data_IF_741127912098
#
_entry.id   IF_741127912098
#
_cell.length_a   1.000
_cell.length_b   1.000
_cell.length_c   1.000
_cell.angle_alpha   90.00
_cell.angle_beta   90.00
_cell.angle_gamma   90.00
#
_symmetry.space_group_name_H-M   'P 1'
#
loop_
_entity.id
_entity.type
_entity.pdbx_description
1 polymer ?
#
# COMPACT_ATOMS: atom_id res chain seq x y z
N UNK A 1 -35.67 22.42 -47.94
CA UNK A 1 -35.60 21.96 -46.30
C UNK A 1 -34.97 20.43 -45.53
N UNK A 2 -35.24 19.63 -46.54
CA UNK A 2 -34.81 18.16 -45.89
C UNK A 2 -33.16 18.04 -46.07
N UNK A 3 -32.47 19.19 -46.81
CA UNK A 3 -30.58 18.39 -46.58
C UNK A 3 -30.65 19.34 -45.12
N UNK A 4 -31.20 20.45 -44.48
CA UNK A 4 -30.65 21.05 -43.60
C UNK A 4 -30.60 20.32 -42.36
N UNK A 5 -32.52 19.27 -42.55
CA UNK A 5 -32.67 18.55 -41.10
C UNK A 5 -32.08 17.32 -41.39
N UNK A 6 -31.23 16.95 -42.30
CA UNK A 6 -31.14 15.49 -42.46
C UNK A 6 -28.94 16.30 -41.72
N UNK A 7 -28.86 17.20 -42.31
CA UNK A 7 -27.05 17.77 -41.97
C UNK A 7 -27.10 17.82 -39.98
N UNK A 8 -28.12 18.61 -39.78
CA UNK A 8 -28.77 18.60 -38.14
C UNK A 8 -29.04 17.13 -37.42
N UNK A 9 -29.32 16.30 -37.76
CA UNK A 9 -29.27 15.44 -37.71
C UNK A 9 -27.92 14.10 -37.39
N UNK A 10 -27.07 14.55 -38.67
CA UNK A 10 -25.90 13.84 -38.18
C UNK A 10 -25.10 14.53 -37.17
N UNK A 11 -25.19 15.73 -37.14
CA UNK A 11 -24.32 16.86 -36.21
C UNK A 11 -25.07 15.88 -34.76
N UNK A 12 -25.74 15.83 -34.46
CA UNK A 12 -26.58 15.35 -33.21
C UNK A 12 -26.62 13.82 -33.05
N UNK A 13 -26.40 13.20 -34.29
CA UNK A 13 -25.92 11.96 -34.07
C UNK A 13 -24.08 11.68 -33.61
N UNK A 14 -23.60 12.56 -34.21
CA UNK A 14 -22.16 12.41 -33.99
C UNK A 14 -21.81 13.15 -32.50
N UNK A 15 -22.67 14.12 -32.26
CA UNK A 15 -22.46 14.79 -30.42
C UNK A 15 -22.70 13.26 -29.54
N UNK A 16 -23.70 12.69 -30.01
CA UNK A 16 -24.07 11.51 -28.76
C UNK A 16 -23.13 10.42 -28.65
N UNK A 17 -22.37 10.08 -30.07
CA UNK A 17 -21.36 8.99 -30.12
C UNK A 17 -19.81 9.58 -29.41
N UNK A 18 -20.10 11.20 -29.23
CA UNK A 18 -19.15 11.39 -28.38
C UNK A 18 -18.84 12.18 -26.78
N UNK A 19 -20.29 11.11 -26.22
CA UNK A 19 -20.53 11.15 -24.82
C UNK A 19 -20.60 9.67 -24.49
N UNK A 20 -20.64 8.44 -25.37
CA UNK A 20 -20.66 7.18 -25.23
C UNK A 20 -19.14 6.89 -24.78
N UNK A 21 -18.11 7.83 -25.09
CA UNK A 21 -16.71 7.41 -24.75
C UNK A 21 -16.56 7.59 -23.18
N UNK A 22 -17.28 7.95 -22.38
CA UNK A 22 -16.32 7.85 -20.94
C UNK A 22 -16.41 6.08 -20.97
N UNK A 23 -16.01 5.47 -21.32
CA UNK A 23 -14.98 3.94 -20.88
C UNK A 23 -14.85 4.27 -19.17
N UNK A 24 -15.38 3.16 -18.31
CA UNK A 24 -15.09 3.62 -17.06
C UNK A 24 -13.73 3.50 -17.41
N UNK A 25 -12.75 4.31 -17.07
CA UNK A 25 -11.37 3.74 -16.28
C UNK A 25 -11.57 4.22 -14.69
N UNK A 26 -11.69 3.07 -14.42
CA UNK A 26 -11.30 2.28 -13.26
C UNK A 26 -9.73 2.84 -12.73
N UNK A 27 -9.91 3.85 -12.42
CA UNK A 27 -8.48 4.36 -11.64
C UNK A 27 -7.92 3.17 -10.35
N UNK A 28 -8.31 1.88 -10.33
CA UNK A 28 -8.04 1.23 -9.23
C UNK A 28 -6.38 1.15 -9.92
N UNK A 29 -5.51 1.24 -9.06
CA UNK A 29 -3.97 1.08 -9.66
C UNK A 29 -3.03 0.31 -9.51
N UNK A 30 -3.90 -0.95 -9.24
CA UNK A 30 -3.59 -2.34 -9.44
C UNK A 30 -4.41 -3.42 -10.61
N UNK A 31 -3.92 -4.41 -10.87
CA UNK A 31 -4.28 -5.44 -12.08
C UNK A 31 -4.34 -7.13 -10.95
N UNK A 32 -5.14 -6.71 -10.54
CA UNK A 32 -5.44 -8.05 -9.82
C UNK A 32 -5.45 -9.41 -10.39
N UNK A 33 -5.46 -9.23 -12.12
CA UNK A 33 -5.94 -10.84 -13.27
C UNK A 33 -7.39 -11.14 -12.66
N UNK A 34 -7.33 -12.40 -13.00
CA UNK A 34 -8.59 -13.41 -12.68
C UNK A 34 -8.73 -13.70 -10.84
N UNK A 35 -8.28 -12.95 -10.29
CA UNK A 35 -8.64 -13.08 -8.61
C UNK A 35 -9.53 -11.99 -8.20
N UNK A 36 -10.54 -12.56 -7.54
CA UNK A 36 -11.80 -11.76 -7.10
C UNK A 36 -11.65 -11.19 -5.60
N UNK A 37 -10.74 -12.50 -4.75
CA UNK A 37 -11.15 -12.39 -2.98
C UNK A 37 -9.36 -12.19 -3.26
N UNK A 38 -8.89 -11.51 -1.75
CA UNK A 38 -7.61 -11.61 -1.34
C UNK A 38 -8.47 -11.59 0.80
N UNK A 39 -6.82 -12.55 0.79
CA UNK A 39 -6.74 -12.77 2.47
C UNK A 39 -5.56 -12.23 2.63
N UNK A 40 -5.28 -11.12 4.48
CA UNK A 40 -4.31 -10.75 4.53
C UNK A 40 -4.46 -11.40 6.20
N UNK A 41 -2.92 -12.77 6.19
CA UNK A 41 -2.97 -12.87 7.60
C UNK A 41 -2.51 -12.08 8.76
N UNK A 42 -2.79 -11.61 9.73
CA UNK A 42 -2.29 -11.46 10.93
C UNK A 42 -0.74 -11.17 10.36
N UNK A 43 -0.20 -10.01 10.66
CA UNK A 43 1.58 -10.03 10.45
C UNK A 43 1.87 -10.08 11.72
N UNK A 44 2.92 -11.52 12.30
CA UNK A 44 3.38 -11.12 13.45
C UNK A 44 4.82 -10.49 14.04
N UNK A 45 4.34 -10.02 15.45
CA UNK A 45 5.32 -8.61 15.89
C UNK A 45 6.45 -9.67 16.11
N UNK A 46 7.62 -9.60 15.77
CA UNK A 46 9.01 -10.40 15.64
C UNK A 46 10.22 -9.15 16.07
N UNK A 47 9.58 -7.71 16.28
CA UNK A 47 10.68 -7.08 16.20
C UNK A 47 11.70 -6.95 17.33
N UNK A 48 10.96 -7.21 18.45
CA UNK A 48 12.14 -7.50 19.84
C UNK A 48 13.01 -8.31 19.12
N UNK A 49 12.78 -9.22 18.32
CA UNK A 49 13.93 -10.54 18.27
C UNK A 49 15.35 -9.84 17.90
N UNK A 50 15.24 -8.36 17.00
CA UNK A 50 16.04 -7.82 15.97
C UNK A 50 16.91 -7.12 17.26
N UNK A 51 18.44 -7.18 17.58
CA UNK A 51 19.34 -5.92 18.28
C UNK A 51 18.42 -4.17 18.07
N UNK A 52 18.13 -4.04 19.28
CA UNK A 52 17.58 -2.34 19.06
C UNK A 52 16.33 -2.11 18.75
N UNK A 53 15.69 -3.12 18.61
CA UNK A 53 14.11 -2.72 18.24
C UNK A 53 13.45 -3.14 19.73
N UNK A 54 12.75 -2.60 19.63
CA UNK A 54 11.61 -1.97 20.45
C UNK A 54 10.07 -3.08 20.45
N UNK A 55 9.44 -2.82 21.58
CA UNK A 55 8.06 -3.50 21.28
C UNK A 55 7.19 -1.99 21.57
N UNK A 56 6.30 -2.01 20.44
CA UNK A 56 4.97 -1.55 20.28
C UNK A 56 3.96 -2.09 20.26
N UNK A 57 2.60 -2.03 21.18
CA UNK A 57 2.00 -2.21 21.21
C UNK A 57 1.04 -2.33 20.26
N UNK A 58 0.59 -3.56 19.72
CA UNK A 58 -0.74 -3.28 18.75
C UNK A 58 -0.45 -3.09 17.07
N UNK A 59 1.26 -2.90 17.00
CA UNK A 59 1.66 -2.81 15.78
C UNK A 59 1.31 -3.11 14.48
N UNK A 60 1.28 -5.06 14.55
CA UNK A 60 1.07 -5.95 13.88
C UNK A 60 -0.52 -6.32 13.47
N UNK A 61 -1.70 -5.37 14.17
CA UNK A 61 -2.89 -5.07 13.92
C UNK A 61 -3.13 -4.22 13.30
N UNK A 62 -2.76 -2.77 13.71
CA UNK A 62 -2.43 -1.61 13.20
C UNK A 62 -1.80 -1.48 11.41
N UNK A 63 -0.64 -1.91 11.27
CA UNK A 63 -0.38 -2.39 9.96
C UNK A 63 -1.17 -3.16 9.42
N UNK A 64 -1.55 -4.56 9.66
CA UNK A 64 -2.32 -5.30 8.69
C UNK A 64 -3.83 -4.87 8.33
N UNK A 65 -4.61 -4.24 9.00
CA UNK A 65 -5.52 -3.08 9.13
C UNK A 65 -5.09 -2.46 7.95
N UNK A 66 -3.86 -1.89 7.96
CA UNK A 66 -3.52 -0.91 6.75
C UNK A 66 -3.73 -1.53 5.52
N UNK A 67 -2.99 -2.34 5.44
CA UNK A 67 -2.25 -3.23 4.09
C UNK A 67 -3.94 -3.44 3.55
N UNK A 68 -4.98 -4.19 4.57
CA UNK A 68 -6.52 -4.84 4.39
C UNK A 68 -7.30 -3.55 3.29
N UNK A 69 -7.08 -2.38 4.10
CA UNK A 69 -7.74 -0.83 3.71
C UNK A 69 -7.39 -0.72 2.77
N UNK A 70 -6.04 -0.69 2.17
CA UNK A 70 -5.33 0.02 0.75
C UNK A 70 -5.71 -1.19 -0.16
N UNK A 71 -5.23 -2.28 -0.03
CA UNK A 71 -5.76 -3.42 -0.99
C UNK A 71 -7.37 -3.30 -1.41
N UNK A 72 -8.48 -3.03 -0.34
CA UNK A 72 -10.02 -2.84 -0.53
C UNK A 72 -10.45 -1.33 -1.43
N UNK A 73 -9.13 -0.27 -1.02
CA UNK A 73 -9.42 0.73 -1.67
C UNK A 73 -8.68 1.07 -3.27
N UNK A 74 -7.65 0.27 -3.39
CA UNK A 74 -7.48 0.27 -4.71
C UNK A 74 -7.61 -0.41 -5.56
N UNK A 75 -8.59 -1.69 -5.15
CA UNK A 75 -9.10 -3.15 -6.10
C UNK A 75 -10.52 -2.99 -5.61
N UNK A 76 -11.09 -3.74 -6.80
CA UNK A 76 -12.17 -4.62 -6.48
C UNK A 76 -12.15 -5.65 -5.74
N UNK A 77 -11.46 -6.53 -4.81
CA UNK A 77 -11.03 -7.29 -4.43
C UNK A 77 -12.38 -7.57 -3.01
N UNK A 78 -12.45 -8.51 -2.88
CA UNK A 78 -13.30 -8.91 -2.00
C UNK A 78 -12.48 -9.68 -0.60
N UNK A 79 -12.08 -8.70 0.37
CA UNK A 79 -11.41 -9.37 1.78
C UNK A 79 -12.56 -10.68 2.45
N UNK A 80 -11.34 -11.24 2.32
CA UNK A 80 -12.21 -13.01 2.78
C UNK A 80 -11.38 -13.39 4.25
N UNK A 81 -11.80 -13.87 5.26
CA UNK A 81 -10.93 -14.57 6.07
C UNK A 81 -10.39 -15.89 5.79
N UNK A 82 -10.24 -16.27 5.05
CA UNK A 82 -9.48 -17.51 4.83
C UNK A 82 -9.40 -18.23 3.10
N UNK A 83 -8.88 -18.60 2.60
CA UNK A 83 -9.06 -18.79 1.25
C UNK A 83 -8.95 -18.38 -0.01
N UNK A 84 -8.50 -16.65 -0.02
CA UNK A 84 -9.01 -15.87 -0.74
C UNK A 84 -7.84 -16.56 -1.71
N UNK A 85 -8.19 -15.78 -3.32
CA UNK A 85 -7.16 -16.09 -4.57
C UNK A 85 -6.10 -15.65 -4.13
N UNK A 86 -5.79 -14.13 -3.59
CA UNK A 86 -4.63 -13.73 -2.82
C UNK A 86 -4.38 -13.58 -1.32
N UNK A 87 -3.07 -14.16 -0.84
CA UNK A 87 -2.92 -14.46 0.39
C UNK A 87 -1.48 -13.37 0.54
N UNK A 88 -1.85 -12.83 1.53
CA UNK A 88 -0.65 -12.01 2.26
C UNK A 88 -0.57 -12.42 3.91
N UNK A 89 0.96 -13.00 4.23
CA UNK A 89 1.05 -13.03 5.07
C UNK A 89 2.78 -12.59 5.30
N UNK A 90 2.57 -12.76 6.45
CA UNK A 90 4.44 -12.13 7.32
C UNK A 90 4.86 -11.40 8.57
N UNK A 91 5.79 -11.13 8.76
CA UNK A 91 6.19 -10.20 10.15
C UNK A 91 6.66 -8.93 10.27
N UNK A 92 6.57 -8.63 10.82
CA UNK A 92 7.04 -7.31 11.71
C UNK A 92 8.61 -7.72 11.96
N UNK A 93 9.64 -7.20 11.40
CA UNK A 93 11.42 -7.81 11.39
C UNK A 93 11.95 -6.76 12.40
N UNK A 94 11.38 -5.45 12.46
CA UNK A 94 12.37 -4.02 12.99
C UNK A 94 11.03 -3.13 13.23
N UNK A 95 11.30 -2.69 14.72
CA UNK A 95 10.90 -1.61 15.27
C UNK A 95 11.81 -0.73 15.94
N UNK A 96 12.26 0.03 15.57
CA UNK A 96 13.85 0.82 16.48
C UNK A 96 13.90 2.01 16.11
N UNK A 97 14.57 2.92 17.04
CA UNK A 97 14.40 4.12 16.88
C UNK A 97 16.33 4.33 17.05
N UNK A 98 16.65 5.05 16.18
CA UNK A 98 18.18 5.36 15.96
C UNK A 98 18.58 6.54 16.12
N UNK A 99 19.34 7.60 17.20
CA UNK A 99 20.08 8.58 16.70
C UNK A 99 20.59 8.85 15.58
N UNK A 100 20.79 9.94 14.76
CA UNK A 100 21.17 10.09 13.56
C UNK A 100 22.41 10.93 13.95
N UNK A 101 23.87 10.79 13.63
CA UNK A 101 24.61 11.93 13.83
C UNK A 101 24.72 12.42 12.59
N UNK A 102 24.74 14.21 13.05
CA UNK A 102 24.80 15.73 12.44
C UNK A 102 25.81 15.26 11.71
N UNK A 103 25.52 15.17 10.16
CA UNK A 103 26.66 15.60 9.12
C UNK A 103 27.18 17.17 8.89
N UNK A 104 28.27 17.17 8.57
CA UNK A 104 28.95 18.73 8.97
C UNK A 104 27.45 20.11 7.74
N UNK A 105 26.92 19.53 7.59
CA UNK A 105 25.36 20.26 6.29
C UNK A 105 24.45 20.11 7.56
N UNK A 106 24.10 18.99 8.58
CA UNK A 106 23.16 19.04 9.36
C UNK A 106 23.25 20.03 10.85
N UNK A 107 22.11 20.97 10.53
CA UNK A 107 22.71 21.66 11.76
C UNK A 107 21.94 21.67 13.38
N UNK A 108 20.79 20.24 13.15
CA UNK A 108 20.10 19.65 14.21
C UNK A 108 20.17 18.19 14.08
N UNK A 109 20.58 17.42 15.12
CA UNK A 109 20.38 15.78 15.85
C UNK A 109 19.15 15.79 15.53
N UNK A 110 19.21 14.59 14.72
CA UNK A 110 17.41 13.97 13.99
C UNK A 110 17.68 12.43 15.16
N UNK A 111 16.70 11.66 15.45
CA UNK A 111 16.58 10.48 15.62
C UNK A 111 15.23 10.27 13.86
N UNK A 112 15.60 8.52 14.08
CA UNK A 112 15.19 7.95 12.79
C UNK A 112 14.54 6.67 13.45
N UNK A 113 12.83 6.82 13.33
CA UNK A 113 12.34 5.12 13.26
C UNK A 113 12.27 4.46 11.70
N UNK A 114 12.89 3.23 12.36
CA UNK A 114 12.54 2.40 11.12
C UNK A 114 11.67 1.31 11.53
N UNK A 115 11.15 1.02 10.41
CA UNK A 115 10.13 -0.35 10.74
C UNK A 115 10.71 -1.14 9.16
N UNK A 116 10.90 -2.65 9.64
CA UNK A 116 10.89 -3.31 8.55
C UNK A 116 10.22 -4.79 8.97
N UNK A 117 9.71 -5.23 7.32
CA UNK A 117 8.54 -6.19 7.45
C UNK A 117 8.90 -7.20 5.79
N UNK A 118 9.04 -8.15 6.46
CA UNK A 118 8.66 -9.61 5.68
C UNK A 118 7.57 -10.26 5.20
N UNK A 119 7.39 -10.04 3.87
CA UNK A 119 5.92 -10.38 3.16
C UNK A 119 5.82 -11.49 2.55
N UNK A 120 5.10 -12.93 2.35
CA UNK A 120 4.94 -13.58 1.75
C UNK A 120 3.73 -13.21 0.97
N UNK A 121 4.05 -13.06 -0.55
CA UNK A 121 2.88 -13.10 -1.25
C UNK A 121 2.61 -14.32 -2.18
N UNK A 122 1.29 -14.73 -2.15
CA UNK A 122 1.00 -15.68 -2.98
C UNK A 122 -0.46 -15.62 -3.90
N UNK A 123 -0.50 -16.16 -5.15
CA UNK A 123 -1.62 -16.06 -6.26
C UNK A 123 -1.63 -16.83 -6.60
N UNK A 124 -3.06 -17.78 -6.54
CA UNK A 124 -3.91 -18.94 -6.82
C UNK A 124 -3.88 -19.05 -8.50
N UNK A 125 -4.10 -17.70 -9.02
CA UNK A 125 -5.08 -17.74 -10.27
C UNK A 125 -2.89 -17.34 -11.11
N UNK A 126 -2.24 -17.25 -10.38
CA UNK A 126 -0.97 -17.12 -11.19
C UNK A 126 0.07 -17.22 -10.14
N UNK A 127 0.82 -18.31 -10.10
CA UNK A 127 1.66 -18.53 -9.10
C UNK A 127 3.00 -18.31 -9.48
N UNK A 128 3.59 -18.14 -10.79
CA UNK A 128 4.79 -17.26 -10.82
C UNK A 128 5.11 -16.00 -10.75
N UNK A 129 4.07 -15.36 -9.88
CA UNK A 129 4.11 -14.12 -9.52
C UNK A 129 4.65 -14.33 -7.56
N UNK A 130 4.42 -15.28 -7.10
CA UNK A 130 4.65 -15.05 -5.86
C UNK A 130 6.10 -14.75 -5.77
N UNK A 131 5.96 -13.75 -4.35
CA UNK A 131 7.06 -13.93 -3.57
C UNK A 131 7.69 -13.92 -1.94
N UNK A 132 8.69 -13.47 -1.84
CA UNK A 132 9.26 -13.30 -0.46
C UNK A 132 9.95 -12.67 -0.18
N UNK A 133 9.87 -11.22 0.06
CA UNK A 133 10.76 -9.93 0.03
C UNK A 133 10.54 -9.09 1.39
N UNK A 134 11.46 -8.50 1.74
CA UNK A 134 11.52 -7.54 2.94
C UNK A 134 11.18 -5.96 2.29
N UNK A 135 9.94 -5.01 2.83
CA UNK A 135 9.89 -4.05 2.57
C UNK A 135 10.42 -3.55 3.75
N UNK A 136 10.55 -1.95 3.84
CA UNK A 136 11.53 -1.25 4.93
C UNK A 136 11.04 0.26 4.93
N UNK A 137 10.49 1.31 5.58
CA UNK A 137 10.87 2.53 5.26
C UNK A 137 11.08 2.88 7.35
N UNK A 138 11.47 4.16 6.63
CA UNK A 138 11.73 5.24 8.00
C UNK A 138 11.12 6.62 7.89
N UNK A 139 10.79 7.17 9.63
CA UNK A 139 10.42 8.54 9.72
C UNK A 139 11.13 9.38 10.35
N UNK A 140 11.79 10.56 9.51
CA UNK A 140 13.32 10.91 10.85
C UNK A 140 12.24 12.50 11.36
N UNK A 141 12.57 12.41 12.94
CA UNK A 141 12.06 13.38 13.54
C UNK A 141 13.01 14.19 14.70
N UNK A 142 13.10 14.82 15.07
CA UNK A 142 14.02 16.35 15.50
C UNK A 142 14.05 15.48 17.18
N UNK A 143 15.48 15.39 17.33
CA UNK A 143 16.08 14.55 18.85
C UNK A 143 15.38 15.28 19.80
N UNK A 144 15.25 16.41 20.23
CA UNK A 144 14.28 16.95 21.35
C UNK A 144 12.96 17.13 20.84
N UNK A 145 12.06 15.84 20.35
CA UNK A 145 10.83 15.80 20.21
C UNK A 145 10.99 14.25 20.68
N UNK A 146 9.87 14.12 21.83
CA UNK A 146 9.47 12.93 21.95
C UNK A 146 8.99 12.22 21.15
N UNK A 147 9.04 10.48 21.14
CA UNK A 147 8.72 9.66 20.13
C UNK A 147 7.41 9.44 20.41
N UNK A 148 6.69 9.77 21.47
CA UNK A 148 5.11 9.80 21.59
C UNK A 148 4.51 11.18 20.96
N UNK A 149 5.28 12.26 20.81
CA UNK A 149 4.43 13.48 20.07
C UNK A 149 4.50 12.97 18.64
N UNK A 150 5.24 12.52 17.91
CA UNK A 150 5.18 12.22 16.71
C UNK A 150 4.78 10.54 16.17
N UNK A 151 4.53 9.56 17.30
CA UNK A 151 4.12 8.54 16.79
C UNK A 151 3.33 7.99 15.60
N UNK A 152 1.51 8.63 15.86
CA UNK A 152 0.69 8.64 15.04
C UNK A 152 1.13 9.39 13.49
N UNK A 153 1.95 10.70 13.20
CA UNK A 153 2.01 10.59 12.08
C UNK A 153 3.18 9.92 11.54
N UNK A 154 4.40 9.55 11.97
CA UNK A 154 5.42 8.50 12.18
C UNK A 154 4.89 7.05 11.83
N UNK A 155 4.51 6.63 12.19
CA UNK A 155 3.23 5.33 11.73
C UNK A 155 2.87 5.05 10.79
N UNK A 156 1.49 6.38 10.39
CA UNK A 156 1.08 6.62 9.18
C UNK A 156 1.55 6.67 7.84
N UNK A 157 2.79 7.62 8.07
CA UNK A 157 3.50 8.01 6.68
C UNK A 157 4.40 7.09 6.56
N UNK A 158 5.33 5.39 7.64
CA UNK A 158 5.54 4.31 7.61
C UNK A 158 4.37 3.38 6.60
N UNK A 159 3.05 3.21 7.55
CA UNK A 159 2.27 2.23 7.00
C UNK A 159 2.20 2.39 5.56
N UNK A 160 1.39 4.08 5.17
CA UNK A 160 1.27 4.13 4.12
C UNK A 160 2.31 4.01 2.98
N UNK A 161 3.52 4.05 2.97
CA UNK A 161 5.00 3.60 2.42
C UNK A 161 5.09 2.24 1.86
N UNK A 162 5.19 1.57 3.32
CA UNK A 162 5.43 0.16 2.75
C UNK A 162 3.99 -0.99 2.49
N UNK A 163 3.05 -0.34 2.85
CA UNK A 163 2.01 -1.18 2.15
C UNK A 163 1.94 -0.85 0.39
N UNK A 164 2.15 0.34 -0.21
CA UNK A 164 2.05 0.85 -1.08
C UNK A 164 2.91 0.31 -2.19
N UNK A 165 4.07 -0.10 -1.16
CA UNK A 165 5.40 -0.59 -1.52
C UNK A 165 4.81 -2.28 -2.07
N UNK A 166 4.54 -2.82 -0.95
CA UNK A 166 4.08 -3.82 -0.88
C UNK A 166 2.45 -4.55 -2.20
N UNK A 167 1.34 -3.69 -2.04
CA UNK A 167 0.85 -3.80 -3.35
C UNK A 167 1.61 -3.76 -4.67
N UNK A 168 1.94 -2.53 -4.85
CA UNK A 168 3.30 -2.27 -6.05
C UNK A 168 3.71 -3.29 -6.29
N UNK A 169 4.50 -4.19 -5.25
CA UNK A 169 4.88 -5.23 -5.93
C UNK A 169 4.32 -6.59 -5.98
N UNK A 170 2.86 -6.55 -5.64
CA UNK A 170 2.15 -7.93 -5.80
C UNK A 170 0.89 -7.53 -7.01
N UNK A 171 0.65 -6.40 -7.33
CA UNK A 171 -0.86 -6.13 -8.28
C UNK A 171 -0.41 -4.99 -9.43
N UNK A 172 0.57 -3.86 -9.35
CA UNK A 172 1.34 -3.24 -10.38
C UNK A 172 1.90 -4.04 -11.37
N UNK A 173 0.93 -4.05 -12.82
CA UNK A 173 1.57 -4.22 -14.01
C UNK A 173 2.73 -3.28 -14.40
N UNK A 174 3.80 -3.66 -14.23
CA UNK A 174 5.41 -2.90 -14.93
C UNK A 174 5.87 -3.77 -16.26
#
# INVERSE_FOLDING_TARGET
MKLKRLKNLSILLLAILTFASCGIYNFTGGDPGTAKTFEVRLFQNYATQSPGSTFEPGLDRDFTQELQNLIQNQTSLDLVSSNGDLLYEGEITEFRISPMTATANQTAAQNRLSMGVNVRFFNKTKEDVDFEQRFSFFYDYPANSSFSSVKSAALKEIFERITQDIFNASLADW
#
